data_IF_289139340085
#
_entry.id   IF_289139340085
#
_cell.length_a   1.000
_cell.length_b   1.000
_cell.length_c   1.000
_cell.angle_alpha   90.00
_cell.angle_beta   90.00
_cell.angle_gamma   90.00
#
_symmetry.space_group_name_H-M   'P 1'
#
loop_
_entity.id
_entity.type
_entity.pdbx_description
1 polymer ?
#
# COMPACT_ATOMS: atom_id res chain seq x y z
N UNK A 1 17.66 0.63 14.00
CA UNK A 1 16.18 0.44 13.29
C UNK A 1 16.12 -0.80 13.14
N UNK A 2 14.72 -1.54 12.74
CA UNK A 2 15.19 -2.94 12.32
C UNK A 2 14.45 -3.05 10.70
N UNK A 3 15.53 -3.81 9.72
CA UNK A 3 15.54 -3.60 8.58
C UNK A 3 16.13 -4.94 7.89
N UNK A 4 14.66 -5.60 7.13
CA UNK A 4 14.81 -6.75 6.12
C UNK A 4 15.03 -6.49 4.83
N UNK A 5 15.86 -7.02 3.72
CA UNK A 5 15.92 -6.30 2.60
C UNK A 5 16.04 -7.80 2.10
N UNK A 6 14.83 -8.59 0.99
CA UNK A 6 15.14 -9.83 0.44
C UNK A 6 14.43 -9.95 -0.84
N UNK A 7 14.88 -8.39 -1.42
CA UNK A 7 14.32 -8.36 -3.06
C UNK A 7 14.72 -9.00 -3.83
N UNK A 8 14.19 -9.26 -5.13
CA UNK A 8 14.30 -9.83 -6.15
C UNK A 8 15.04 -11.50 -6.45
N UNK A 9 14.32 -12.10 -5.30
CA UNK A 9 14.96 -13.51 -4.99
C UNK A 9 13.49 -14.64 -5.46
N UNK A 10 13.75 -15.76 -5.18
CA UNK A 10 12.79 -17.08 -5.52
C UNK A 10 11.69 -17.29 -4.20
N UNK A 11 11.57 -16.28 -3.42
CA UNK A 11 10.70 -16.39 -2.01
C UNK A 11 9.20 -16.40 -2.36
N UNK A 12 9.11 -17.66 -1.30
CA UNK A 12 7.57 -17.96 -2.12
C UNK A 12 6.72 -18.76 -0.73
N UNK A 13 5.75 -18.45 -0.94
CA UNK A 13 4.73 -19.04 0.34
C UNK A 13 4.14 -17.46 1.13
N UNK A 14 3.65 -18.14 2.22
CA UNK A 14 2.89 -16.81 2.66
C UNK A 14 4.07 -15.81 3.37
N UNK A 15 4.06 -14.38 3.92
CA UNK A 15 4.48 -13.83 4.81
C UNK A 15 4.58 -14.24 6.00
N UNK A 16 5.46 -14.81 6.83
CA UNK A 16 5.24 -15.24 8.16
C UNK A 16 4.63 -14.49 8.92
N UNK A 17 3.51 -14.66 9.64
CA UNK A 17 2.47 -14.04 10.50
C UNK A 17 3.53 -13.30 11.88
N UNK A 18 4.52 -14.03 11.99
CA UNK A 18 5.28 -13.47 13.16
C UNK A 18 6.28 -12.08 13.01
N UNK A 19 6.37 -11.72 11.96
CA UNK A 19 6.74 -10.43 11.09
C UNK A 19 5.71 -9.28 11.36
N UNK A 20 4.43 -9.48 12.03
CA UNK A 20 3.49 -8.54 12.04
C UNK A 20 4.09 -8.13 13.45
N UNK A 21 4.61 -8.53 14.76
CA UNK A 21 4.99 -8.33 15.86
C UNK A 21 6.05 -7.41 15.76
N UNK A 22 6.80 -7.50 14.15
CA UNK A 22 8.15 -6.36 13.91
C UNK A 22 8.34 -5.36 13.96
N UNK A 23 8.66 -3.89 14.51
CA UNK A 23 8.63 -3.09 14.72
C UNK A 23 9.59 -2.60 13.28
N UNK A 24 9.59 -2.97 11.89
CA UNK A 24 10.22 -2.32 11.17
C UNK A 24 10.38 -0.75 10.68
N UNK A 25 11.61 -0.63 10.08
CA UNK A 25 11.92 0.82 9.72
C UNK A 25 11.63 0.58 7.93
N UNK A 26 12.58 -0.28 7.72
CA UNK A 26 12.59 -0.71 6.23
C UNK A 26 11.79 -2.24 5.87
N UNK A 27 11.15 -2.77 5.58
CA UNK A 27 10.80 -3.79 4.59
C UNK A 27 11.05 -3.60 3.42
N UNK A 28 11.56 -4.65 2.70
CA UNK A 28 11.92 -4.62 0.95
C UNK A 28 11.83 -5.81 0.82
N UNK A 29 10.59 -6.34 0.20
CA UNK A 29 10.69 -7.68 -0.21
C UNK A 29 10.08 -8.11 -1.80
N UNK A 30 10.31 -6.94 -2.39
CA UNK A 30 10.36 -6.86 -4.20
C UNK A 30 10.66 -7.97 -4.80
N UNK A 31 9.84 -8.07 -5.95
CA UNK A 31 10.19 -8.92 -7.25
C UNK A 31 10.20 -10.27 -6.31
N UNK A 32 9.52 -11.46 -5.73
CA UNK A 32 9.36 -12.33 -4.98
C UNK A 32 8.41 -13.32 -5.56
N UNK A 33 7.70 -14.22 -5.24
CA UNK A 33 6.83 -14.81 -5.64
C UNK A 33 5.69 -15.43 -4.04
N UNK A 34 5.83 -14.09 -3.02
CA UNK A 34 4.87 -14.20 -1.85
C UNK A 34 3.82 -14.27 -2.30
N UNK A 35 2.96 -14.83 -1.45
CA UNK A 35 1.87 -15.15 -1.18
C UNK A 35 0.68 -15.01 -0.27
N UNK A 36 -0.80 -14.95 -0.27
CA UNK A 36 -1.35 -15.04 1.00
C UNK A 36 -1.52 -13.40 1.45
N UNK A 37 -2.16 -13.53 2.20
CA UNK A 37 -2.67 -12.08 3.47
C UNK A 37 -0.95 -11.43 3.85
N UNK A 38 -1.20 -10.10 3.55
CA UNK A 38 0.16 -9.31 4.46
C UNK A 38 -0.69 -8.12 5.30
N UNK A 39 -1.94 -8.26 5.62
CA UNK A 39 -2.35 -6.82 5.74
C UNK A 39 -1.72 -6.48 7.50
N UNK A 40 -1.26 -7.93 8.54
CA UNK A 40 -0.86 -7.80 9.32
C UNK A 40 0.59 -7.06 9.38
N UNK A 41 0.90 -6.88 8.65
CA UNK A 41 2.56 -5.49 8.04
C UNK A 41 1.84 -4.49 8.74
N UNK A 42 0.58 -4.03 8.29
CA UNK A 42 -0.13 -2.34 8.47
C UNK A 42 -0.44 -2.57 10.20
N UNK A 43 -0.46 -1.68 10.63
CA UNK A 43 -1.16 -1.41 12.26
C UNK A 43 -0.74 0.35 12.30
N UNK A 44 -1.49 0.61 13.71
CA UNK A 44 -1.39 1.55 14.03
C UNK A 44 0.04 1.71 15.35
N UNK A 45 0.58 0.63 15.30
CA UNK A 45 1.84 0.32 16.82
C UNK A 45 3.29 0.28 15.01
N UNK A 46 3.20 0.54 14.05
CA UNK A 46 4.36 0.15 13.02
C UNK A 46 4.46 1.76 12.39
N UNK A 47 4.84 2.85 13.74
CA UNK A 47 5.01 3.81 13.52
C UNK A 47 6.50 4.33 12.94
N UNK A 48 7.41 3.26 13.28
CA UNK A 48 8.60 3.54 13.17
C UNK A 48 8.94 2.93 11.58
N UNK A 49 8.13 2.32 10.79
CA UNK A 49 8.04 2.27 8.86
C UNK A 49 8.29 3.61 8.09
N UNK A 50 9.50 3.13 7.46
CA UNK A 50 9.80 4.53 6.59
C UNK A 50 9.82 3.97 5.37
N UNK A 51 9.51 2.59 5.30
CA UNK A 51 9.77 2.03 2.97
C UNK A 51 8.87 0.70 3.80
N UNK A 52 7.85 0.72 2.88
CA UNK A 52 7.51 -0.89 2.35
C UNK A 52 7.43 -1.27 1.52
N UNK A 53 8.18 -2.04 0.80
CA UNK A 53 8.16 -2.24 -1.02
C UNK A 53 8.00 -3.65 -1.10
N UNK A 54 6.66 -3.99 -0.83
CA UNK A 54 6.05 -5.66 -1.59
C UNK A 54 5.91 -5.87 -3.51
N UNK A 55 6.39 -4.60 -4.03
CA UNK A 55 5.95 -5.15 -5.20
C UNK A 55 6.35 -6.24 -6.10
N UNK A 56 5.67 -6.87 -6.78
CA UNK A 56 6.16 -8.09 -7.94
C UNK A 56 5.95 -9.14 -7.14
N UNK A 57 4.66 -9.26 -6.54
CA UNK A 57 4.36 -10.69 -5.36
C UNK A 57 3.07 -10.94 -5.93
N UNK A 58 3.10 -12.14 -5.12
CA UNK A 58 1.86 -12.75 -5.47
C UNK A 58 0.67 -12.41 -4.11
N UNK A 59 0.62 -11.23 -3.57
CA UNK A 59 -0.06 -10.89 -2.08
C UNK A 59 -1.60 -10.59 -2.15
N UNK A 60 -2.61 -11.27 -1.81
CA UNK A 60 -3.96 -11.18 -1.84
C UNK A 60 -4.41 -10.94 -0.49
N UNK A 61 -4.78 -9.48 -0.20
CA UNK A 61 -5.48 -8.89 0.70
C UNK A 61 -6.11 -7.92 0.59
N UNK A 62 -7.33 -7.53 1.82
CA UNK A 62 -7.77 -6.39 1.40
C UNK A 62 -7.81 -4.87 1.89
N UNK A 63 -7.02 -4.18 1.54
CA UNK A 63 -6.35 -2.70 1.69
C UNK A 63 -7.76 -2.26 2.72
N UNK A 64 -8.34 -2.21 2.46
CA UNK A 64 -10.35 -1.41 2.94
C UNK A 64 -9.60 -1.34 4.63
N UNK A 65 -9.59 -2.15 5.12
CA UNK A 65 -9.15 -2.72 6.53
C UNK A 65 -8.01 -2.44 6.82
N UNK A 66 -6.83 -2.16 6.29
CA UNK A 66 -5.71 -1.63 6.89
C UNK A 66 -5.33 -0.53 7.74
N UNK A 67 -4.75 0.09 8.47
CA UNK A 67 -5.08 0.97 9.05
C UNK A 67 -3.57 1.29 9.42
N UNK A 68 -2.68 2.60 9.03
CA UNK A 68 -1.41 3.02 9.80
C UNK A 68 -2.17 4.28 10.53
N UNK A 69 -1.08 4.80 11.90
CA UNK A 69 -1.24 5.63 12.65
C UNK A 69 -1.09 6.54 11.63
N UNK A 70 -1.90 7.91 11.50
CA UNK A 70 -2.27 8.67 10.45
C UNK A 70 -2.16 9.97 11.78
N UNK A 71 -2.18 10.37 12.48
CA UNK A 71 -3.08 11.18 13.88
C UNK A 71 -1.39 12.11 14.21
N UNK A 72 -1.56 13.49 13.37
CA UNK A 72 -1.22 14.28 13.63
C UNK A 72 -0.04 14.88 13.75
N UNK A 73 1.28 13.82 13.66
CA UNK A 73 2.29 13.73 13.97
C UNK A 73 3.19 12.55 13.62
N UNK A 74 4.04 12.14 12.51
CA UNK A 74 4.81 11.49 12.18
C UNK A 74 4.29 10.14 11.93
N UNK A 75 3.48 10.03 11.00
CA UNK A 75 3.43 8.70 9.96
C UNK A 75 5.20 8.64 8.98
N UNK A 76 5.78 8.28 9.26
CA UNK A 76 6.65 8.81 9.12
C UNK A 76 7.12 7.79 7.27
N UNK A 77 6.31 7.16 6.62
CA UNK A 77 6.21 6.43 5.74
C UNK A 77 6.26 7.34 4.67
N UNK A 78 7.79 7.04 4.12
CA UNK A 78 8.04 8.03 3.02
C UNK A 78 8.26 6.81 1.53
N UNK A 79 7.94 5.82 1.35
CA UNK A 79 7.99 4.62 0.16
C UNK A 79 7.07 3.91 0.72
N UNK A 80 6.06 3.61 -0.25
CA UNK A 80 5.03 2.65 -0.10
C UNK A 80 4.54 1.61 -1.93
N UNK A 81 5.20 0.74 -2.12
CA UNK A 81 5.39 0.12 -3.32
C UNK A 81 4.47 -1.19 -3.25
N UNK A 82 2.85 -0.94 -3.51
CA UNK A 82 2.12 -2.37 -3.63
C UNK A 82 1.84 -3.14 -5.09
N UNK A 83 2.50 -2.12 -6.20
CA UNK A 83 2.31 -2.70 -7.29
C UNK A 83 2.60 -3.80 -7.42
N UNK A 84 2.19 -4.40 -8.94
CA UNK A 84 2.06 -5.70 -9.32
C UNK A 84 1.67 -7.00 -8.32
N UNK A 85 0.50 -6.69 -7.83
CA UNK A 85 0.10 -8.18 -6.48
C UNK A 85 -1.34 -8.08 -6.61
N UNK A 86 -1.98 -8.72 -6.03
CA UNK A 86 -3.68 -9.32 -6.25
C UNK A 86 -3.98 -8.39 -5.15
N UNK A 87 -3.82 -7.49 -4.37
CA UNK A 87 -4.83 -6.94 -3.55
C UNK A 87 -5.60 -6.28 -3.78
N UNK A 88 -6.79 -6.49 -3.08
CA UNK A 88 -8.01 -6.18 -3.58
C UNK A 88 -8.98 -4.95 -2.21
N UNK A 89 -10.00 -4.33 -2.47
CA UNK A 89 -10.72 -3.40 -1.93
C UNK A 89 -10.21 -1.81 -2.51
N UNK A 90 -10.22 -0.80 -1.51
CA UNK A 90 -10.67 0.55 -1.39
C UNK A 90 -9.59 0.92 -0.82
N UNK A 91 -8.75 1.91 -1.69
CA UNK A 91 -7.27 2.73 -0.70
C UNK A 91 -8.31 3.26 1.00
N UNK A 92 -7.42 3.14 1.72
CA UNK A 92 -7.65 3.91 3.03
C UNK A 92 -7.81 5.09 3.22
N UNK A 93 -8.36 5.77 4.11
CA UNK A 93 -8.01 7.35 3.96
C UNK A 93 -7.27 7.61 4.08
N UNK A 94 -6.20 7.02 5.28
CA UNK A 94 -4.76 7.48 5.85
C UNK A 94 -3.93 7.42 5.18
N UNK A 95 -3.99 6.47 3.37
CA UNK A 95 -2.94 6.93 2.59
C UNK A 95 -3.34 8.53 2.17
N UNK A 96 -4.34 9.02 2.32
CA UNK A 96 -4.40 10.27 2.28
C UNK A 96 -3.68 11.55 2.93
N UNK A 97 -3.29 11.42 4.33
CA UNK A 97 -2.82 11.82 5.18
C UNK A 97 -1.21 11.71 5.45
N UNK A 98 -0.09 11.13 4.54
CA UNK A 98 1.11 10.94 4.74
C UNK A 98 1.92 12.22 3.91
N UNK A 99 2.23 12.96 4.92
CA UNK A 99 2.63 14.23 4.51
C UNK A 99 4.04 14.34 3.83
N UNK A 100 4.91 13.26 4.39
CA UNK A 100 5.84 13.30 3.71
C UNK A 100 6.10 12.05 2.81
N UNK A 101 5.43 11.32 2.59
CA UNK A 101 5.62 9.81 1.01
C UNK A 101 5.70 10.58 -0.19
N UNK A 102 6.97 10.35 -0.48
CA UNK A 102 7.64 10.51 -1.81
C UNK A 102 7.63 9.58 -2.78
N UNK A 103 7.55 8.00 -2.76
CA UNK A 103 7.51 7.16 -3.73
C UNK A 103 6.29 6.35 -2.91
N UNK A 104 5.24 6.64 -3.49
CA UNK A 104 4.05 5.51 -3.94
C UNK A 104 3.35 4.90 -5.00
N UNK A 105 3.24 3.61 -5.08
CA UNK A 105 2.52 2.70 -6.29
C UNK A 105 2.08 1.41 -5.78
N UNK A 106 0.63 1.45 -5.89
CA UNK A 106 -0.31 0.93 -5.50
C UNK A 106 -1.17 0.07 -7.27
N UNK A 107 -0.21 0.44 -8.00
CA UNK A 107 -0.76 -0.18 -9.63
C UNK A 107 -0.97 -1.76 -10.14
N UNK A 108 -1.89 -2.33 -11.18
CA UNK A 108 -1.68 -3.37 -11.27
C UNK A 108 -1.76 -4.45 -9.84
N UNK A 109 -2.95 -3.95 -9.48
CA UNK A 109 -3.85 -4.79 -8.15
C UNK A 109 -4.89 -4.96 -8.87
N UNK A 110 -5.94 -5.02 -7.82
CA UNK A 110 -7.53 -5.63 -8.03
C UNK A 110 -8.21 -4.50 -7.00
N UNK A 111 -7.50 -3.34 -6.96
CA UNK A 111 -8.18 -2.34 -5.88
C UNK A 111 -9.75 -1.32 -6.86
N UNK A 112 -10.29 -1.04 -6.36
CA UNK A 112 -11.78 -0.23 -6.63
C UNK A 112 -12.17 0.46 -5.66
N UNK A 113 -13.08 1.01 -6.19
CA UNK A 113 -13.51 2.48 -5.40
C UNK A 113 -12.92 3.79 -5.45
N UNK A 114 -13.56 4.99 -5.09
CA UNK A 114 -12.57 6.07 -5.24
C UNK A 114 -11.42 6.36 -4.81
N UNK A 115 -10.70 7.12 -5.52
CA UNK A 115 -9.43 7.65 -4.50
C UNK A 115 -9.36 8.50 -3.72
N UNK A 116 -9.01 8.32 -2.31
CA UNK A 116 -9.46 9.33 -1.45
C UNK A 116 -8.55 10.58 -1.35
N UNK A 117 -9.49 11.86 -1.36
CA UNK A 117 -8.96 12.63 -1.36
C UNK A 117 -8.27 13.67 0.06
N UNK A 118 -8.90 12.99 1.15
CA UNK A 118 -8.68 13.51 2.55
C UNK A 118 -6.93 13.95 2.50
N UNK A 119 -6.73 14.35 3.03
CA UNK A 119 -4.91 15.09 3.57
C UNK A 119 -4.44 15.03 1.99
N UNK A 120 -4.91 15.17 0.91
CA UNK A 120 -4.60 15.62 -0.59
C UNK A 120 -3.26 15.00 -0.95
N UNK A 121 -2.59 14.34 -0.18
CA UNK A 121 -1.40 13.16 -1.16
C UNK A 121 -1.42 12.76 -1.87
N UNK A 122 -2.82 11.72 -1.93
CA UNK A 122 -2.32 11.02 -3.09
C UNK A 122 -2.83 11.87 -4.35
N UNK A 123 -3.01 12.62 -4.69
CA UNK A 123 -3.60 13.76 -5.55
C UNK A 123 -2.36 14.23 -6.13
N UNK A 124 -1.09 14.49 -5.19
CA UNK A 124 0.26 14.19 -6.22
C UNK A 124 0.63 13.50 -6.95
N UNK A 125 0.22 12.33 -7.14
CA UNK A 125 1.09 11.66 -7.99
C UNK A 125 0.15 11.29 -8.89
N UNK A 126 0.60 10.97 -10.02
CA UNK A 126 0.41 10.70 -11.40
C UNK A 126 -0.39 9.42 -11.54
N UNK A 127 -1.22 9.23 -12.75
CA UNK A 127 -2.32 8.62 -13.24
C UNK A 127 -2.18 6.78 -12.84
N UNK A 128 -0.32 6.96 -13.40
CA UNK A 128 0.91 5.74 -13.37
C UNK A 128 0.39 5.09 -12.12
N UNK A 129 0.82 5.58 -11.07
CA UNK A 129 0.90 4.72 -9.95
C UNK A 129 -0.46 4.78 -9.18
N UNK A 130 -1.76 4.72 -10.05
CA UNK A 130 -2.75 3.60 -9.69
C UNK A 130 -3.53 2.98 -10.77
N UNK A 131 -2.55 3.13 -11.75
CA UNK A 131 -3.10 1.97 -13.25
C UNK A 131 -3.47 0.87 -12.47
N UNK A 132 -4.13 0.34 -14.43
CA UNK A 132 -4.41 -1.25 -13.96
C UNK A 132 -5.12 -1.73 -12.59
N UNK A 133 -6.00 -1.31 -12.04
CA UNK A 133 -6.66 -1.50 -10.93
C UNK A 133 -8.04 -0.94 -11.47
N UNK A 134 -8.99 -2.14 -12.41
CA UNK A 134 -9.71 -1.66 -13.07
C UNK A 134 -10.96 -0.56 -12.78
N UNK A 135 -11.24 -0.59 -11.47
CA UNK A 135 -12.34 0.43 -11.22
C UNK A 135 -11.65 1.02 -10.23
N UNK A 136 -10.85 1.53 -9.53
CA UNK A 136 -10.29 2.86 -9.14
C UNK A 136 -11.01 3.85 -9.97
N UNK A 137 -10.91 5.03 -9.15
CA UNK A 137 -11.37 5.83 -10.01
C UNK A 137 -11.01 7.44 -9.04
N UNK A 138 -11.55 8.31 -9.78
CA UNK A 138 -11.24 9.97 -9.24
C UNK A 138 -9.91 10.23 -9.38
N UNK A 139 -9.70 11.49 -9.39
CA UNK A 139 -8.51 12.14 -9.92
C UNK A 139 -7.10 11.40 -9.05
N UNK A 140 -6.02 11.39 -9.69
CA UNK A 140 -5.79 11.58 -11.21
C UNK A 140 -6.56 10.49 -12.04
N UNK A 141 -7.00 9.75 -11.52
CA UNK A 141 -8.08 8.92 -12.84
C UNK A 141 -9.63 9.62 -13.22
N UNK A 142 -9.99 8.83 -14.22
CA UNK A 142 -11.69 9.69 -14.60
C UNK A 142 -12.58 9.26 -13.53
N UNK A 143 -13.21 10.10 -13.29
CA UNK A 143 -14.23 10.86 -12.80
C UNK A 143 -14.60 9.27 -12.03
N UNK A 144 -15.35 8.79 -10.86
CA UNK A 144 -16.08 7.83 -10.67
C UNK A 144 -17.76 7.85 -11.72
N UNK A 145 -17.90 6.57 -11.75
CA UNK A 145 -19.18 7.10 -12.41
C UNK A 145 -20.25 7.05 -11.94
N UNK A 146 -21.18 7.71 -11.81
CA UNK A 146 -22.15 8.29 -10.67
C UNK A 146 -23.18 6.90 -11.45
N UNK A 147 -23.78 6.57 -10.37
CA UNK A 147 -24.80 5.40 -10.45
C UNK A 147 -26.07 6.42 -10.88
N UNK A 148 -26.19 7.10 -11.83
CA UNK A 148 -27.67 7.80 -12.11
C UNK A 148 -28.70 7.02 -13.00
N UNK A 149 -29.11 6.32 -11.89
CA UNK A 149 -30.69 6.19 -12.58
C UNK A 149 -31.89 7.00 -12.68
#
# INVERSE_FOLDING_TARGET
SVQLFASGNKLSGPIPRSLGQVRFNRLVLGGNQLTGDASFLFGKDKQSLTRLILSGNRLSFNLTNTVMSGSEREAELLELDLSHNMIYGQLPTWLGHLPFIYDFNVSYNQLCGPIPTEGGTLQKYDASAFSHNKCLCGAPLPPCKSTLN
#
